data_IF_352470307736
#
_entry.id   IF_352470307736
#
_cell.length_a   1.000
_cell.length_b   1.000
_cell.length_c   1.000
_cell.angle_alpha   90.00
_cell.angle_beta   90.00
_cell.angle_gamma   90.00
#
_symmetry.space_group_name_H-M   'P 1'
#
loop_
_entity.id
_entity.type
_entity.pdbx_description
1 polymer ?
#
# COMPACT_ATOMS: atom_id res chain seq x y z
N UNK A 1 -12.73 60.89 -32.76
CA UNK A 1 -14.27 59.80 -32.38
C UNK A 1 -13.85 58.67 -32.67
N UNK A 2 -14.02 58.50 -33.60
CA UNK A 2 -13.53 57.12 -34.18
C UNK A 2 -12.27 56.42 -33.64
N UNK A 3 -10.69 56.85 -33.64
CA UNK A 3 -9.72 56.19 -33.74
C UNK A 3 -9.78 55.95 -31.58
N UNK A 4 -10.59 56.72 -30.54
CA UNK A 4 -10.41 56.76 -29.63
C UNK A 4 -11.28 55.14 -29.06
N UNK A 5 -12.48 55.34 -30.05
CA UNK A 5 -13.72 54.03 -29.94
C UNK A 5 -12.52 52.57 -30.06
N UNK A 6 -11.63 52.62 -31.44
CA UNK A 6 -10.77 51.48 -31.72
C UNK A 6 -9.46 51.39 -30.47
N UNK A 7 -9.13 52.68 -29.79
CA UNK A 7 -7.91 52.05 -29.24
C UNK A 7 -8.71 51.34 -27.65
N UNK A 8 -9.30 52.21 -26.79
CA UNK A 8 -10.46 51.73 -25.92
C UNK A 8 -10.87 50.12 -26.23
N UNK A 9 -11.36 49.21 -27.33
CA UNK A 9 -11.56 48.12 -27.77
C UNK A 9 -10.47 47.37 -27.41
N UNK A 10 -9.45 47.39 -28.16
CA UNK A 10 -8.06 46.84 -28.13
C UNK A 10 -7.32 46.80 -26.99
N UNK A 11 -7.83 47.60 -26.04
CA UNK A 11 -7.58 47.54 -24.57
C UNK A 11 -8.22 46.74 -23.52
N UNK A 12 -9.53 46.69 -23.99
CA UNK A 12 -10.74 45.65 -23.44
C UNK A 12 -9.71 44.19 -23.81
N UNK A 13 -9.94 44.24 -25.09
CA UNK A 13 -9.24 43.00 -25.43
C UNK A 13 -7.96 42.49 -25.05
N UNK A 14 -7.08 43.14 -24.90
CA UNK A 14 -5.95 42.74 -24.15
C UNK A 14 -5.77 42.42 -22.93
N UNK A 15 -6.80 43.20 -22.15
CA UNK A 15 -7.28 42.85 -20.60
C UNK A 15 -7.79 41.32 -20.65
N UNK A 16 -9.12 40.84 -21.35
CA UNK A 16 -9.56 40.16 -21.57
C UNK A 16 -8.68 38.26 -21.85
N UNK A 17 -7.89 39.10 -22.76
CA UNK A 17 -6.77 37.79 -23.05
C UNK A 17 -5.51 37.66 -21.92
N UNK A 18 -5.51 38.56 -20.98
CA UNK A 18 -4.55 38.47 -20.02
C UNK A 18 -5.09 37.44 -18.93
N UNK A 19 -6.67 37.83 -18.75
CA UNK A 19 -7.52 37.11 -17.50
C UNK A 19 -7.91 36.00 -18.12
N UNK A 20 -7.74 35.43 -18.88
CA UNK A 20 -7.82 34.09 -19.63
C UNK A 20 -6.89 33.30 -19.67
N UNK A 21 -5.29 33.43 -19.61
CA UNK A 21 -4.20 32.75 -19.84
C UNK A 21 -4.13 32.41 -18.22
N UNK A 22 -4.70 33.52 -16.94
CA UNK A 22 -4.76 33.31 -15.90
C UNK A 22 -5.44 32.23 -14.96
N UNK A 23 -6.51 31.35 -15.45
CA UNK A 23 -7.46 30.72 -15.37
C UNK A 23 -6.77 29.56 -15.68
N UNK A 24 -6.22 29.12 -16.56
CA UNK A 24 -5.09 28.14 -17.15
C UNK A 24 -4.63 27.36 -16.01
N UNK A 25 -5.04 27.42 -14.72
CA UNK A 25 -4.30 26.53 -13.40
C UNK A 25 -3.81 25.38 -14.09
N UNK A 26 -3.11 24.72 -14.12
CA UNK A 26 -3.33 22.81 -14.47
C UNK A 26 -3.94 22.49 -13.19
N UNK A 27 -4.99 21.68 -13.62
CA UNK A 27 -5.65 20.60 -12.31
C UNK A 27 -4.66 19.81 -11.49
N UNK A 28 -4.16 20.35 -10.99
CA UNK A 28 -3.48 19.86 -9.74
C UNK A 28 -4.01 18.85 -9.48
N UNK A 29 -3.96 17.38 -9.56
CA UNK A 29 -4.43 16.05 -9.37
C UNK A 29 -3.61 16.18 -7.72
N UNK A 30 -4.57 16.69 -6.81
CA UNK A 30 -4.01 16.46 -5.28
C UNK A 30 -4.55 15.23 -4.99
N UNK A 31 -4.24 13.96 -5.53
CA UNK A 31 -4.40 12.73 -4.93
C UNK A 31 -3.36 12.25 -4.66
N UNK A 32 -2.72 12.19 -3.84
CA UNK A 32 -1.57 11.82 -2.82
C UNK A 32 -2.62 11.04 -2.17
N UNK A 33 -2.84 10.27 -2.32
CA UNK A 33 -2.92 8.85 -1.45
C UNK A 33 -2.12 8.21 -1.88
N UNK A 34 -1.48 7.96 -0.54
CA UNK A 34 -0.01 7.13 -0.44
C UNK A 34 -1.01 5.93 0.36
N UNK A 35 -0.74 4.69 -1.14
CA UNK A 35 -1.19 3.46 -0.22
C UNK A 35 0.44 2.86 0.32
N UNK A 36 0.56 3.16 1.53
CA UNK A 36 1.67 2.37 1.94
C UNK A 36 1.67 1.07 1.93
N UNK A 37 2.68 0.41 1.48
CA UNK A 37 3.03 -1.25 1.24
C UNK A 37 3.00 -1.62 3.03
N UNK A 38 2.33 -2.51 3.45
CA UNK A 38 2.09 -3.00 5.22
C UNK A 38 2.22 -4.55 4.74
N UNK A 39 3.05 -5.27 5.37
CA UNK A 39 2.53 -6.73 5.62
C UNK A 39 2.15 -6.65 7.30
N UNK A 40 1.38 -8.16 7.42
CA UNK A 40 0.93 -8.24 8.79
C UNK A 40 1.62 -9.48 9.10
N UNK A 41 3.14 -9.68 9.10
CA UNK A 41 3.86 -10.64 9.76
C UNK A 41 3.54 -11.01 11.43
N UNK A 42 2.89 -11.98 11.74
CA UNK A 42 2.60 -12.45 12.72
C UNK A 42 1.27 -11.77 13.44
N UNK A 43 0.30 -11.67 12.67
CA UNK A 43 -1.38 -12.18 13.07
C UNK A 43 -1.75 -13.42 13.82
N UNK A 44 -2.84 -13.46 14.72
CA UNK A 44 -3.38 -14.87 14.99
C UNK A 44 -2.66 -14.70 16.57
N UNK A 45 -3.10 -15.81 16.96
CA UNK A 45 -3.28 -15.88 18.44
C UNK A 45 -3.50 -17.12 19.09
N UNK A 46 -3.72 -17.42 20.98
CA UNK A 46 -3.81 -18.40 21.40
C UNK A 46 -5.60 -18.89 21.32
N UNK A 47 -5.99 -20.04 21.32
CA UNK A 47 -6.94 -20.73 21.77
C UNK A 47 -6.85 -21.82 22.39
N UNK A 48 -8.06 -22.06 23.60
CA UNK A 48 -7.82 -22.80 24.66
C UNK A 48 -8.79 -23.52 24.65
N UNK A 49 -8.93 -24.92 24.56
CA UNK A 49 -10.49 -25.40 25.26
C UNK A 49 -10.22 -26.80 25.75
N UNK A 50 -10.48 -27.15 27.00
CA UNK A 50 -10.49 -28.58 27.69
C UNK A 50 -8.84 -29.03 27.99
N UNK A 51 -8.46 -29.63 27.50
CA UNK A 51 -6.89 -29.76 27.71
C UNK A 51 -5.95 -29.53 26.71
N UNK A 52 -6.67 -29.08 25.41
CA UNK A 52 -5.97 -28.63 24.35
C UNK A 52 -5.92 -26.62 24.25
N UNK A 53 -4.53 -26.76 23.76
CA UNK A 53 -4.19 -25.40 23.63
C UNK A 53 -3.91 -25.08 22.02
N UNK A 54 -4.33 -24.44 21.00
CA UNK A 54 -4.10 -23.64 19.65
C UNK A 54 -3.51 -22.20 19.53
N UNK A 55 -2.33 -22.82 18.99
CA UNK A 55 -1.49 -21.51 18.77
C UNK A 55 -1.08 -21.38 17.11
N UNK A 56 -1.72 -20.37 16.93
CA UNK A 56 -1.69 -20.15 15.00
C UNK A 56 -1.23 -18.38 15.09
N UNK A 57 -0.41 -18.71 13.86
CA UNK A 57 -0.16 -17.81 12.61
C UNK A 57 -0.81 -17.14 11.44
N UNK A 58 -1.11 -15.53 11.57
CA UNK A 58 -1.89 -15.76 9.93
C UNK A 58 -0.66 -14.52 9.34
N UNK A 59 -0.92 -14.87 8.04
CA UNK A 59 -0.13 -13.70 7.07
C UNK A 59 1.49 -13.99 7.32
N UNK A 60 1.70 -15.38 6.53
CA UNK A 60 2.52 -16.09 6.48
C UNK A 60 2.96 -16.09 5.26
N UNK A 61 2.95 -15.01 4.02
CA UNK A 61 3.65 -15.70 2.51
C UNK A 61 5.04 -16.28 2.64
N UNK A 62 5.58 -16.21 3.64
CA UNK A 62 6.98 -16.32 3.45
C UNK A 62 7.31 -17.26 4.14
N UNK A 63 6.62 -17.86 5.12
CA UNK A 63 6.80 -19.56 5.12
C UNK A 63 7.23 -20.14 4.61
N UNK A 64 8.26 -21.05 5.14
CA UNK A 64 8.71 -22.05 3.61
C UNK A 64 10.23 -22.55 3.82
N UNK A 65 10.64 -23.27 2.83
CA UNK A 65 12.42 -23.97 2.76
C UNK A 65 12.88 -23.23 1.33
N UNK A 66 13.97 -22.32 1.74
CA UNK A 66 14.67 -22.56 0.91
C UNK A 66 15.99 -23.46 1.05
N UNK A 67 16.70 -23.75 0.11
CA UNK A 67 17.72 -24.21 0.14
C UNK A 67 18.95 -23.55 -1.39
N UNK A 68 20.60 -23.65 -0.84
CA UNK A 68 21.32 -23.39 -1.85
C UNK A 68 22.82 -24.21 -0.79
N UNK A 69 23.51 -24.70 -2.02
CA UNK A 69 24.43 -25.69 -1.57
C UNK A 69 24.36 -27.06 -0.67
N UNK A 70 24.90 -26.79 1.01
CA UNK A 70 24.93 -27.66 1.99
C UNK A 70 23.97 -27.29 2.92
N UNK A 71 23.10 -26.11 2.94
CA UNK A 71 22.37 -25.01 3.89
C UNK A 71 21.10 -25.22 3.27
N UNK A 72 20.19 -24.80 4.33
CA UNK A 72 18.62 -24.65 4.01
C UNK A 72 18.34 -24.01 5.45
N UNK A 73 17.37 -22.69 4.59
CA UNK A 73 17.11 -21.75 5.18
C UNK A 73 15.81 -21.98 5.41
N UNK A 74 15.05 -21.87 6.62
CA UNK A 74 13.79 -21.75 7.08
C UNK A 74 13.21 -20.37 7.09
N UNK A 75 11.84 -20.18 6.20
CA UNK A 75 11.44 -18.93 6.34
C UNK A 75 10.22 -19.28 7.65
N UNK A 76 9.48 -18.54 8.39
CA UNK A 76 8.13 -18.27 8.90
C UNK A 76 8.44 -18.64 10.75
N UNK A 77 7.76 -18.26 10.84
CA UNK A 77 7.54 -18.41 12.48
C UNK A 77 7.61 -19.38 13.55
N UNK A 78 7.33 -20.23 12.98
CA UNK A 78 7.12 -21.75 13.91
C UNK A 78 8.48 -22.55 13.04
N UNK A 79 9.25 -21.90 12.55
CA UNK A 79 10.24 -23.40 11.59
C UNK A 79 11.42 -23.25 12.77
N UNK A 80 11.86 -24.51 12.69
CA UNK A 80 12.60 -25.25 14.03
C UNK A 80 11.87 -25.64 15.03
N UNK A 81 10.57 -24.93 15.31
CA UNK A 81 9.62 -25.42 16.77
C UNK A 81 8.64 -26.60 16.22
N UNK A 82 8.11 -26.90 15.00
CA UNK A 82 7.35 -28.17 14.71
C UNK A 82 8.08 -28.71 13.29
N UNK A 83 7.86 -30.08 12.63
CA UNK A 83 8.31 -30.19 11.82
C UNK A 83 7.01 -29.96 11.04
N UNK A 84 7.27 -29.32 9.81
CA UNK A 84 5.94 -28.53 8.68
C UNK A 84 5.84 -29.69 8.27
N UNK A 85 4.53 -30.24 8.02
CA UNK A 85 3.72 -30.95 7.51
C UNK A 85 3.41 -29.83 6.75
N UNK A 86 3.42 -29.76 5.37
CA UNK A 86 2.53 -29.22 4.46
C UNK A 86 1.10 -28.46 5.07
N UNK A 87 0.86 -27.48 5.54
CA UNK A 87 -0.01 -27.06 5.24
C UNK A 87 -0.57 -26.10 6.31
N UNK A 88 -1.12 -24.47 6.39
CA UNK A 88 -1.21 -23.70 6.77
C UNK A 88 -1.93 -23.81 8.12
N UNK A 89 -2.07 -25.14 8.93
CA UNK A 89 -2.77 -25.35 10.32
C UNK A 89 -2.34 -25.23 11.21
N UNK A 90 -2.65 -24.39 12.23
CA UNK A 90 -1.96 -23.67 13.69
C UNK A 90 -1.47 -25.01 14.46
N UNK A 91 -0.94 -25.05 15.43
CA UNK A 91 -0.22 -25.83 16.38
C UNK A 91 -1.12 -26.45 17.52
N UNK A 92 -1.27 -27.79 17.65
CA UNK A 92 -2.12 -28.33 18.82
C UNK A 92 -1.15 -28.65 19.45
N UNK A 93 -1.13 -28.32 20.74
CA UNK A 93 -0.84 -29.36 21.98
C UNK A 93 -1.39 -29.72 22.78
N UNK A 94 -1.25 -30.91 23.56
CA UNK A 94 -1.88 -31.37 24.48
C UNK A 94 -1.61 -31.02 25.80
#
# INVERSE_FOLDING_TARGET
MRKIGVLLLLIVCALGLITSVSVAAPARAVNSYAMDWWTVDGGGGQSAGGAYVLTGTIGQPDAGSASGGNYVLGGGFWHGVVQVILNYLPVITK
#
